data_IF_592612990969
#
_entry.id   IF_592612990969
#
_cell.length_a   1.000
_cell.length_b   1.000
_cell.length_c   1.000
_cell.angle_alpha   90.00
_cell.angle_beta   90.00
_cell.angle_gamma   90.00
#
_symmetry.space_group_name_H-M   'P 1'
#
loop_
_entity.id
_entity.type
_entity.pdbx_description
1 polymer ?
#
# COMPACT_ATOMS: atom_id res chain seq x y z
N UNK A 1 -20.66 -28.68 -12.27
CA UNK A 1 -21.38 -27.72 -12.44
C UNK A 1 -20.62 -26.05 -12.36
N UNK A 2 -20.88 -25.86 -13.86
CA UNK A 2 -19.56 -24.51 -13.93
C UNK A 2 -20.60 -23.10 -14.06
N UNK A 3 -20.09 -22.34 -13.71
CA UNK A 3 -20.93 -21.18 -13.61
C UNK A 3 -20.20 -19.83 -13.03
N UNK A 4 -19.89 -18.89 -13.58
CA UNK A 4 -18.87 -17.47 -12.74
C UNK A 4 -17.93 -16.74 -13.37
N UNK A 5 -18.28 -16.07 -14.27
CA UNK A 5 -17.12 -15.25 -14.93
C UNK A 5 -16.36 -14.52 -14.46
N UNK A 6 -14.49 -14.61 -15.15
CA UNK A 6 -13.78 -14.20 -14.92
C UNK A 6 -13.77 -12.62 -15.08
N UNK A 7 -13.98 -12.08 -14.05
CA UNK A 7 -14.28 -10.45 -13.70
C UNK A 7 -12.82 -10.17 -13.19
N UNK A 8 -11.73 -9.03 -13.99
CA UNK A 8 -11.08 -9.46 -13.30
C UNK A 8 -11.05 -8.38 -11.99
N UNK A 9 -10.57 -9.56 -10.79
CA UNK A 9 -10.40 -8.65 -9.69
C UNK A 9 -9.24 -8.73 -9.57
N UNK A 10 -9.38 -7.10 -9.39
CA UNK A 10 -8.14 -6.13 -9.09
C UNK A 10 -7.85 -6.39 -7.99
N UNK A 11 -6.42 -6.91 -7.86
CA UNK A 11 -6.00 -7.23 -6.09
C UNK A 11 -6.46 -6.17 -4.93
N UNK A 12 -6.91 -6.89 -3.97
CA UNK A 12 -7.24 -5.75 -2.79
C UNK A 12 -6.01 -5.08 -2.15
N UNK A 13 -5.38 -4.19 -2.64
CA UNK A 13 -3.82 -4.08 -2.21
C UNK A 13 -4.02 -2.83 -0.45
N UNK A 14 -5.26 -2.85 -0.39
CA UNK A 14 -5.45 -2.19 0.93
C UNK A 14 -5.67 -3.07 2.24
N UNK A 15 -5.61 -4.16 1.95
CA UNK A 15 -6.52 -5.83 2.83
C UNK A 15 -5.82 -6.90 2.60
N UNK A 16 -5.06 -7.05 1.22
CA UNK A 16 -3.92 -8.42 1.18
C UNK A 16 -2.61 -8.22 1.29
N UNK A 17 -1.72 -8.35 1.95
CA UNK A 17 -0.54 -8.67 1.91
C UNK A 17 0.33 -8.80 1.06
N UNK A 18 -0.25 -9.98 0.24
CA UNK A 18 0.36 -10.73 -0.60
C UNK A 18 0.32 -9.47 -1.88
N UNK A 19 -0.79 -9.30 -1.98
CA UNK A 19 -0.69 -8.31 -3.22
C UNK A 19 0.19 -6.59 -2.93
N UNK A 20 0.02 -6.55 -1.75
CA UNK A 20 0.91 -5.14 -1.43
C UNK A 20 2.47 -5.00 -1.49
N UNK A 21 2.52 -6.41 -0.88
CA UNK A 21 4.41 -7.05 -0.51
C UNK A 21 4.97 -6.66 -1.50
N UNK A 22 4.77 -6.91 -3.11
CA UNK A 22 5.45 -6.84 -3.76
C UNK A 22 5.54 -5.15 -4.17
N UNK A 23 5.10 -4.46 -4.13
CA UNK A 23 5.14 -3.34 -4.17
C UNK A 23 5.80 -2.30 -2.59
N UNK A 24 5.99 -2.70 -1.73
CA UNK A 24 6.12 -1.92 -0.37
C UNK A 24 7.42 -2.67 -0.71
N UNK A 25 8.07 -3.91 -0.86
CA UNK A 25 9.40 -4.16 -1.40
C UNK A 25 10.52 -3.22 -2.48
N UNK A 26 9.19 -2.98 -3.33
CA UNK A 26 9.70 -2.63 -4.71
C UNK A 26 10.22 -1.33 -4.70
N UNK A 27 9.42 -0.18 -3.96
CA UNK A 27 9.24 0.88 -3.40
C UNK A 27 10.17 1.50 -1.78
N UNK A 28 10.17 0.54 -1.42
CA UNK A 28 11.23 0.23 0.21
C UNK A 28 10.22 1.26 1.19
N UNK A 29 8.81 0.73 1.32
CA UNK A 29 8.02 1.57 1.99
C UNK A 29 8.20 0.83 3.03
N UNK A 30 8.40 1.68 4.55
CA UNK A 30 9.12 1.42 5.68
C UNK A 30 7.42 1.18 6.39
N UNK A 31 7.26 0.04 7.32
CA UNK A 31 5.92 -0.03 8.12
C UNK A 31 6.35 -0.01 9.61
N UNK A 32 6.26 0.85 10.39
CA UNK A 32 6.45 1.13 11.94
C UNK A 32 5.62 1.24 12.53
N UNK A 33 5.02 -0.05 13.63
CA UNK A 33 4.48 -0.07 14.59
C UNK A 33 4.70 1.68 15.53
N UNK A 34 4.07 2.07 16.02
CA UNK A 34 3.88 3.30 16.88
C UNK A 34 2.67 3.40 17.93
N UNK A 35 2.05 1.68 18.47
CA UNK A 35 1.38 1.13 19.44
C UNK A 35 0.11 1.50 19.49
N UNK A 36 -0.22 3.28 19.08
CA UNK A 36 -1.64 3.33 18.53
C UNK A 36 -2.06 3.28 17.14
N UNK A 37 -0.93 3.68 16.45
CA UNK A 37 -1.61 3.64 14.56
C UNK A 37 0.25 3.32 14.32
N UNK A 38 0.22 3.06 13.20
CA UNK A 38 1.25 2.48 11.96
C UNK A 38 1.91 3.87 11.30
N UNK A 39 3.00 4.15 11.64
CA UNK A 39 3.39 5.12 10.64
C UNK A 39 4.48 4.50 9.45
N UNK A 40 3.54 4.67 8.04
CA UNK A 40 4.42 4.57 7.52
C UNK A 40 5.27 5.65 5.96
N UNK A 41 6.46 5.25 5.96
CA UNK A 41 7.43 5.94 5.53
C UNK A 41 7.75 5.78 3.99
N UNK A 42 8.23 6.25 2.95
CA UNK A 42 9.29 5.89 1.86
C UNK A 42 10.23 7.62 1.62
N UNK A 43 10.99 7.32 0.89
CA UNK A 43 11.91 7.85 0.46
C UNK A 43 11.04 9.85 -0.19
N UNK A 44 10.96 10.74 0.14
CA UNK A 44 10.95 11.46 -1.01
C UNK A 44 9.52 12.40 -0.27
N UNK A 45 9.14 11.31 0.35
CA UNK A 45 7.35 11.84 0.68
C UNK A 45 7.12 12.01 2.34
N UNK A 46 6.22 13.00 2.41
CA UNK A 46 5.89 12.99 4.12
C UNK A 46 5.40 11.48 5.00
N UNK A 47 5.85 11.61 5.80
CA UNK A 47 4.90 10.12 6.42
C UNK A 47 3.38 10.07 6.66
N UNK A 48 2.54 8.98 6.17
CA UNK A 48 1.47 8.07 6.78
C UNK A 48 1.05 7.68 8.25
N UNK A 49 0.05 7.72 9.08
CA UNK A 49 -0.40 7.72 9.95
C UNK A 49 -1.72 7.12 9.68
N UNK A 50 -1.91 5.83 9.86
CA UNK A 50 -3.28 4.95 9.96
C UNK A 50 -3.30 3.64 10.74
N UNK A 51 -4.51 3.02 11.28
CA UNK A 51 -4.60 2.06 12.14
C UNK A 51 -4.44 1.19 10.92
N UNK A 52 -4.47 1.03 9.84
CA UNK A 52 -4.66 0.02 8.57
C UNK A 52 -3.33 0.28 7.84
N UNK A 53 -1.98 -0.60 8.18
CA UNK A 53 -0.92 -0.05 7.68
C UNK A 53 -0.67 -0.37 5.97
N UNK A 54 -1.41 -1.23 5.15
CA UNK A 54 -1.92 -1.48 4.42
C UNK A 54 -2.11 -0.65 3.15
N UNK A 55 -2.80 -0.23 3.39
CA UNK A 55 -3.59 1.79 3.27
C UNK A 55 -2.81 2.45 2.99
N UNK A 56 -2.02 2.75 4.17
CA UNK A 56 -1.44 3.62 4.62
C UNK A 56 -0.06 3.95 3.74
N UNK A 57 0.42 2.22 3.66
CA UNK A 57 1.63 1.16 2.78
C UNK A 57 0.99 2.28 0.73
N UNK A 58 0.02 1.92 0.52
CA UNK A 58 -0.46 2.30 -0.98
C UNK A 58 -0.94 3.95 -0.74
N UNK A 59 -1.41 4.47 0.37
CA UNK A 59 -1.36 5.94 -0.06
C UNK A 59 0.23 6.66 -0.05
N UNK A 60 1.42 5.69 0.80
CA UNK A 60 2.77 6.57 0.56
C UNK A 60 3.12 6.02 -0.59
N UNK A 61 2.37 4.89 -1.25
CA UNK A 61 3.10 4.61 -2.54
C UNK A 61 2.51 5.67 -4.09
N UNK A 62 0.70 5.92 -3.94
CA UNK A 62 0.45 7.27 -4.67
C UNK A 62 1.02 8.64 -4.71
N UNK A 63 1.35 8.71 -3.55
CA UNK A 63 2.00 10.21 -3.24
C UNK A 63 3.25 9.95 -3.69
N UNK A 64 4.27 9.09 -3.67
CA UNK A 64 5.71 8.68 -4.75
C UNK A 64 5.62 8.59 -6.02
N UNK A 65 4.49 8.44 -6.78
CA UNK A 65 3.76 8.47 -7.89
C UNK A 65 3.62 9.96 -8.24
N UNK A 66 3.18 10.58 -7.14
CA UNK A 66 2.43 12.23 -7.64
C UNK A 66 3.69 13.16 -8.15
N UNK A 67 4.26 12.76 -6.60
CA UNK A 67 6.07 13.44 -7.11
C UNK A 67 6.57 13.23 -7.91
N UNK A 68 6.84 11.64 -8.83
CA UNK A 68 7.48 11.49 -9.99
C UNK A 68 7.01 11.81 -11.39
N UNK A 69 5.71 12.43 -11.17
CA UNK A 69 4.72 12.69 -12.00
C UNK A 69 5.00 14.02 -12.37
N UNK A 70 6.09 15.21 -11.63
CA UNK A 70 5.74 16.66 -11.34
C UNK A 70 6.75 16.95 -12.23
#
# INVERSE_FOLDING_TARGET
ETRGGSLNHLPDYCNDPSASWPIIEKYRISILDQLTEWCVDAKGVSPIFDTRPLRAAMIVFLLMQEANNA
#
